data_IF_247737305844
#
_entry.id   IF_247737305844
#
_cell.length_a   1.000
_cell.length_b   1.000
_cell.length_c   1.000
_cell.angle_alpha   90.00
_cell.angle_beta   90.00
_cell.angle_gamma   90.00
#
_symmetry.space_group_name_H-M   'P 1'
#
loop_
_entity.id
_entity.type
_entity.pdbx_description
1 polymer ?
#
# COMPACT_ATOMS: atom_id res chain seq x y z
N UNK A 1 23.27 10.39 12.43
CA UNK A 1 22.54 9.45 11.51
C UNK A 1 21.18 10.12 11.28
N UNK A 2 21.08 10.22 9.88
CA UNK A 2 20.11 11.07 9.35
C UNK A 2 18.47 10.08 9.50
N UNK A 3 17.41 10.83 9.16
CA UNK A 3 15.87 10.47 9.82
C UNK A 3 16.35 9.37 8.40
N UNK A 4 16.50 9.29 7.06
CA UNK A 4 16.51 8.72 6.08
C UNK A 4 17.33 7.28 6.23
N UNK A 5 18.71 8.32 7.00
CA UNK A 5 19.78 6.82 7.19
C UNK A 5 18.83 5.39 8.26
N UNK A 6 18.28 6.59 9.05
CA UNK A 6 17.33 5.41 10.43
C UNK A 6 16.32 4.88 9.95
N UNK A 7 15.42 5.42 9.21
CA UNK A 7 14.76 4.93 8.13
C UNK A 7 15.33 3.26 7.46
N UNK A 8 16.01 3.74 6.01
CA UNK A 8 16.55 2.84 5.30
C UNK A 8 17.41 1.52 5.97
N UNK A 9 17.62 1.67 7.70
CA UNK A 9 18.02 0.96 8.02
C UNK A 9 16.65 -0.02 8.94
N UNK A 10 15.77 0.35 9.04
CA UNK A 10 14.30 -0.48 9.81
C UNK A 10 13.88 -1.08 8.42
N UNK A 11 14.03 -0.28 7.30
CA UNK A 11 13.18 -1.31 5.96
C UNK A 11 14.61 -2.06 5.36
N UNK A 12 15.45 -2.15 5.56
CA UNK A 12 16.88 -3.34 5.25
C UNK A 12 16.11 -4.35 6.43
N UNK A 13 16.23 -4.21 7.64
CA UNK A 13 15.94 -4.94 8.63
C UNK A 13 14.70 -5.69 8.37
N UNK A 14 13.40 -5.20 8.18
CA UNK A 14 12.51 -5.33 7.70
C UNK A 14 11.91 -6.40 6.68
N UNK A 15 12.92 -6.14 5.63
CA UNK A 15 13.09 -6.78 4.68
C UNK A 15 13.88 -8.15 4.75
N UNK A 16 14.74 -8.25 5.34
CA UNK A 16 15.12 -9.74 6.02
C UNK A 16 14.72 -10.79 6.54
N UNK A 17 13.45 -9.73 7.47
CA UNK A 17 12.51 -11.27 7.96
C UNK A 17 11.68 -12.08 6.53
N UNK A 18 11.80 -11.61 5.19
CA UNK A 18 11.21 -12.33 4.42
C UNK A 18 12.06 -13.86 4.31
N UNK A 19 11.34 -14.41 4.15
CA UNK A 19 11.82 -15.92 3.91
C UNK A 19 12.54 -16.18 2.69
N UNK A 20 13.45 -16.81 2.25
CA UNK A 20 14.31 -16.87 1.27
C UNK A 20 13.92 -17.17 -0.22
N UNK A 21 12.71 -17.81 -0.44
CA UNK A 21 11.94 -17.89 -1.23
C UNK A 21 11.38 -16.40 -1.91
N UNK A 22 11.00 -15.90 -1.22
CA UNK A 22 10.67 -14.13 -1.98
C UNK A 22 12.03 -13.17 -1.78
N UNK A 23 12.65 -13.67 -3.42
CA UNK A 23 13.66 -13.42 -3.75
C UNK A 23 13.35 -11.60 -4.17
N UNK A 24 12.45 -11.25 -4.56
CA UNK A 24 12.16 -9.23 -3.90
C UNK A 24 12.90 -8.64 -3.14
N UNK A 25 12.74 -9.29 -2.08
CA UNK A 25 13.11 -8.77 -1.16
C UNK A 25 14.38 -8.71 -0.74
N UNK A 26 15.40 -9.89 -1.26
CA UNK A 26 16.23 -10.07 -1.74
C UNK A 26 17.83 -9.44 -2.38
N UNK A 27 16.45 -8.29 -2.69
CA UNK A 27 17.97 -7.66 -3.54
C UNK A 27 19.36 -7.22 -3.29
N UNK A 28 20.30 -7.31 -4.19
CA UNK A 28 21.42 -6.87 -3.66
C UNK A 28 21.87 -5.86 -3.30
N UNK A 29 22.71 -5.03 -2.87
CA UNK A 29 23.56 -3.74 -2.74
C UNK A 29 23.62 -3.53 -3.95
N UNK A 30 24.39 -3.69 -4.84
CA UNK A 30 24.76 -3.14 -6.07
C UNK A 30 23.57 -3.40 -7.48
N UNK A 31 22.26 -3.85 -6.74
CA UNK A 31 21.12 -3.46 -8.04
C UNK A 31 20.03 -2.78 -7.01
N UNK A 32 20.76 -1.15 -7.03
CA UNK A 32 19.66 -0.27 -6.65
C UNK A 32 18.52 -0.02 -6.78
N UNK A 33 18.34 -0.33 -8.00
CA UNK A 33 16.57 -0.05 -8.65
C UNK A 33 15.85 -1.37 -7.85
N UNK A 34 16.26 -2.36 -7.63
CA UNK A 34 15.59 -3.84 -7.03
C UNK A 34 15.70 -3.18 -5.27
N UNK A 35 16.90 -2.92 -5.31
CA UNK A 35 17.11 -2.55 -3.61
C UNK A 35 15.88 -1.17 -3.33
N UNK A 36 15.73 -0.50 -4.33
CA UNK A 36 14.64 0.75 -3.71
C UNK A 36 13.17 0.02 -3.36
N UNK A 37 12.69 -1.06 -5.02
CA UNK A 37 11.32 -1.40 -5.30
C UNK A 37 11.90 -2.67 -3.72
N UNK A 38 12.55 -2.90 -3.55
CA UNK A 38 12.68 -3.85 -2.11
C UNK A 38 12.17 -3.27 -0.29
N UNK A 39 12.98 -1.70 -0.68
CA UNK A 39 12.94 -1.04 0.49
C UNK A 39 11.30 -0.56 0.28
N UNK A 40 10.28 -0.28 -0.82
CA UNK A 40 9.37 0.66 -0.78
C UNK A 40 8.34 -0.51 -0.45
N UNK A 41 8.30 -1.94 -0.58
CA UNK A 41 7.27 -3.14 -0.07
C UNK A 41 7.52 -3.41 1.45
N UNK A 42 9.13 -2.99 1.83
CA UNK A 42 9.12 -3.19 3.58
C UNK A 42 8.20 -1.86 3.74
N UNK A 43 8.58 -0.61 3.49
CA UNK A 43 7.76 0.28 4.20
C UNK A 43 6.30 0.10 4.25
N UNK A 44 5.54 -0.29 3.49
CA UNK A 44 4.21 -0.74 3.09
C UNK A 44 3.83 -2.15 4.84
N UNK A 45 4.83 -2.87 4.53
CA UNK A 45 5.07 -3.70 6.08
C UNK A 45 5.51 -3.43 7.38
N UNK A 46 6.42 -2.09 7.62
CA UNK A 46 6.29 -1.37 8.26
C UNK A 46 5.07 -0.84 8.47
N UNK A 47 4.28 0.18 7.89
CA UNK A 47 2.82 0.22 8.22
C UNK A 47 2.34 -0.44 9.00
N UNK A 48 1.99 -2.06 7.78
CA UNK A 48 0.66 -2.71 8.82
C UNK A 48 1.62 -3.35 10.12
N UNK A 49 2.32 -3.44 10.27
CA UNK A 49 3.03 -4.42 11.75
C UNK A 49 2.92 -3.56 12.40
N UNK A 50 3.09 -1.69 12.45
CA UNK A 50 3.03 -0.64 13.53
C UNK A 50 1.44 -0.14 13.83
N UNK A 51 0.76 -0.32 12.56
CA UNK A 51 -0.95 0.22 12.66
C UNK A 51 -1.40 -0.90 12.53
N UNK A 52 -1.94 -2.20 12.62
CA UNK A 52 -2.61 -3.28 12.93
C UNK A 52 -1.91 -4.40 13.65
N UNK A 53 -0.63 -4.46 14.49
CA UNK A 53 -0.40 -5.12 14.98
C UNK A 53 0.13 -6.52 14.24
N UNK A 54 0.86 -6.77 13.17
CA UNK A 54 1.01 -7.86 12.10
C UNK A 54 2.08 -7.96 12.52
N UNK A 55 2.48 -9.09 13.15
CA UNK A 55 4.17 -8.88 13.49
C UNK A 55 5.09 -10.03 12.77
N UNK A 56 3.99 -11.23 12.35
CA UNK A 56 4.93 -11.74 11.22
C UNK A 56 4.68 -11.44 9.52
N UNK A 57 6.47 -11.76 9.09
CA UNK A 57 6.09 -11.67 7.32
C UNK A 57 5.19 -12.20 6.84
N UNK A 58 5.02 -13.22 6.71
CA UNK A 58 3.82 -14.16 6.09
C UNK A 58 2.44 -13.99 6.16
N UNK A 59 2.40 -13.03 7.28
CA UNK A 59 0.69 -12.26 7.43
C UNK A 59 0.69 -10.93 7.44
N UNK A 60 1.76 -10.44 6.83
CA UNK A 60 1.60 -8.81 6.23
C UNK A 60 1.63 -9.08 5.16
N UNK A 61 2.30 -10.36 3.97
CA UNK A 61 2.83 -10.47 2.80
C UNK A 61 1.42 -10.89 1.84
N UNK A 62 0.59 -11.65 2.84
CA UNK A 62 -0.83 -11.89 2.34
C UNK A 62 -1.72 -10.92 2.05
N UNK A 63 -1.46 -9.43 2.67
CA UNK A 63 -2.57 -7.89 2.39
C UNK A 63 -1.56 -7.07 1.50
N UNK A 64 -0.75 -7.71 1.26
CA UNK A 64 0.40 -6.83 0.19
C UNK A 64 0.02 -6.97 -1.66
N UNK A 65 -0.79 -6.03 -2.21
CA UNK A 65 -1.19 -6.40 -3.44
C UNK A 65 -0.28 -5.71 -4.77
N UNK A 66 0.36 -5.36 -4.08
CA UNK A 66 1.95 -4.91 -5.08
C UNK A 66 2.31 -5.83 -6.56
N UNK A 67 2.01 -5.22 -7.45
CA UNK A 67 2.10 -5.58 -9.05
C UNK A 67 0.65 -4.73 -10.08
N UNK A 68 1.58 -5.26 -11.07
CA UNK A 68 0.15 -4.50 -12.64
C UNK A 68 -0.93 -4.91 -11.89
N UNK A 69 -1.64 -4.27 -12.80
CA UNK A 69 -3.11 -4.34 -12.47
C UNK A 69 -4.22 -4.43 -10.99
N UNK A 70 -3.31 -3.42 -9.99
CA UNK A 70 -3.81 -3.65 -8.55
C UNK A 70 -4.87 -2.40 -8.40
N UNK A 71 -5.27 -1.73 -9.57
CA UNK A 71 -6.02 -0.36 -9.21
C UNK A 71 -5.16 0.68 -8.59
N UNK A 72 -4.08 0.85 -8.27
CA UNK A 72 -3.54 1.99 -7.74
C UNK A 72 -3.54 1.52 -6.10
N UNK A 73 -3.88 0.03 -5.78
CA UNK A 73 -3.92 -0.54 -4.10
C UNK A 73 -2.64 -1.17 -4.03
N UNK A 74 -1.74 -1.02 -3.18
CA UNK A 74 -0.17 -1.37 -3.12
C UNK A 74 -0.49 -2.29 -1.93
N UNK A 75 -1.74 -2.33 -0.95
CA UNK A 75 -1.99 -3.16 0.17
C UNK A 75 -3.64 -3.08 0.96
N UNK A 76 -3.61 -4.22 1.19
CA UNK A 76 -4.89 -3.71 2.53
C UNK A 76 -5.15 -4.31 3.39
N UNK A 77 -6.02 -4.00 4.79
CA UNK A 77 -6.67 -4.71 5.79
C UNK A 77 -7.99 -4.89 6.09
N UNK A 78 -8.22 -5.93 6.76
CA UNK A 78 -9.62 -5.98 6.56
C UNK A 78 -10.05 -6.48 8.51
N UNK A 79 -10.47 -4.91 8.86
CA UNK A 79 -10.60 -5.21 10.59
C UNK A 79 -12.26 -5.43 10.71
N UNK A 80 -12.41 -6.65 10.93
CA UNK A 80 -13.72 -6.87 11.38
C UNK A 80 -14.43 -6.41 12.54
N UNK A 81 -13.31 -6.28 13.84
CA UNK A 81 -13.66 -5.96 14.90
C UNK A 81 -14.65 -4.24 14.56
N UNK A 82 -13.61 -2.97 13.57
CA UNK A 82 -14.81 -2.45 13.20
C UNK A 82 -15.15 -1.62 12.43
N UNK A 83 -15.07 -3.14 11.83
CA UNK A 83 -16.23 -3.21 10.23
C UNK A 83 -15.45 -2.12 9.36
N UNK A 84 -14.15 -2.06 8.85
CA UNK A 84 -13.29 -1.26 8.15
C UNK A 84 -12.47 -2.13 7.17
N UNK A 85 -12.43 -1.80 5.94
CA UNK A 85 -11.58 -2.37 4.70
C UNK A 85 -10.49 -0.93 4.95
N UNK A 86 -9.72 -1.08 5.18
CA UNK A 86 -8.53 -0.30 4.52
C UNK A 86 -7.74 -0.75 3.32
N UNK A 87 -7.31 0.38 2.22
CA UNK A 87 -6.33 0.09 1.21
C UNK A 87 -5.61 1.09 1.15
N UNK A 88 -4.13 0.81 0.75
CA UNK A 88 -3.20 1.96 0.88
C UNK A 88 -2.71 1.96 -0.58
N UNK A 89 -2.04 3.35 -0.53
CA UNK A 89 -1.23 3.54 -1.65
C UNK A 89 -0.17 4.09 -1.25
N UNK A 90 1.35 3.44 -1.68
CA UNK A 90 2.41 3.93 -0.90
C UNK A 90 3.68 4.45 -2.03
N UNK A 91 3.73 5.76 -1.21
CA UNK A 91 4.62 6.16 -2.45
C UNK A 91 6.44 6.75 -1.52
N UNK A 92 7.25 5.87 -1.46
CA UNK A 92 8.50 6.01 -0.87
C UNK A 92 9.60 6.87 -2.08
N UNK A 93 10.77 7.67 -1.24
CA UNK A 93 11.14 8.58 -1.98
C UNK A 93 12.47 7.69 -1.68
N UNK A 94 12.94 7.53 -2.55
CA UNK A 94 14.58 6.32 -2.91
C UNK A 94 15.41 6.96 -2.94
N UNK A 95 15.84 7.83 -2.19
CA UNK A 95 16.58 9.15 -1.84
C UNK A 95 16.76 10.48 -0.81
N UNK A 96 17.75 10.58 -0.23
CA UNK A 96 17.74 11.27 1.18
C UNK A 96 17.46 12.81 0.69
N UNK A 97 17.97 13.35 -0.20
CA UNK A 97 17.86 14.75 -0.87
C UNK A 97 16.25 14.74 -0.81
N UNK A 98 15.68 13.87 -1.85
CA UNK A 98 14.30 14.10 -2.06
C UNK A 98 13.51 13.39 -0.78
N UNK A 99 13.64 12.84 -0.12
CA UNK A 99 12.95 12.13 1.10
C UNK A 99 13.15 13.60 2.17
N UNK A 100 14.13 14.32 2.30
CA UNK A 100 14.01 15.47 3.33
C UNK A 100 13.75 16.43 2.38
N UNK A 101 13.82 17.08 1.27
CA UNK A 101 13.85 18.55 0.84
C UNK A 101 12.64 18.30 -0.35
N UNK A 102 11.89 16.90 -0.64
CA UNK A 102 10.87 16.97 -1.70
C UNK A 102 9.83 16.22 -1.35
N UNK A 103 8.50 16.91 -1.07
CA UNK A 103 7.23 16.29 -1.55
C UNK A 103 6.68 15.89 -2.25
N UNK A 104 6.04 14.66 -2.16
CA UNK A 104 5.20 14.28 -3.14
C UNK A 104 4.28 15.20 -3.63
N UNK A 105 3.76 15.21 -5.13
CA UNK A 105 2.86 15.82 -5.52
C UNK A 105 1.71 15.31 -5.55
N UNK A 106 0.51 16.07 -5.48
CA UNK A 106 -0.60 15.05 -5.99
C UNK A 106 -0.79 14.30 -7.16
N UNK A 107 -0.28 14.65 -8.39
CA UNK A 107 -0.24 14.06 -9.65
C UNK A 107 0.81 13.00 -9.72
N UNK A 108 1.67 13.07 -8.77
CA UNK A 108 2.23 11.50 -8.55
C UNK A 108 1.52 10.22 -7.89
N UNK A 109 0.69 10.56 -7.08
CA UNK A 109 -0.28 9.89 -6.40
C UNK A 109 -1.10 9.28 -7.91
N UNK A 110 -0.76 7.89 -7.68
CA UNK A 110 -1.99 7.62 -8.55
C UNK A 110 -3.28 7.35 -8.42
N UNK A 111 -4.51 7.58 -9.43
CA UNK A 111 -6.04 7.55 -9.08
C UNK A 111 -6.44 6.27 -9.04
N UNK A 112 -6.55 5.42 -7.91
CA UNK A 112 -6.53 5.05 -7.60
C UNK A 112 -8.50 4.38 -7.81
N UNK A 113 -8.81 2.70 -8.37
CA UNK A 113 -10.00 1.88 -8.60
C UNK A 113 -10.69 1.96 -7.32
N UNK A 114 -10.39 2.67 -6.17
CA UNK A 114 -10.92 2.61 -4.67
C UNK A 114 -12.39 2.28 -5.49
N UNK A 115 -13.22 2.78 -5.98
CA UNK A 115 -15.10 2.49 -5.72
C UNK A 115 -15.45 1.58 -6.70
N UNK A 116 -14.49 1.39 -7.49
CA UNK A 116 -14.61 0.07 -8.54
C UNK A 116 -14.61 -1.23 -7.83
N UNK A 117 -13.40 -1.10 -7.27
CA UNK A 117 -12.91 -2.32 -6.17
C UNK A 117 -13.96 -2.59 -5.04
N UNK A 118 -14.47 -1.24 -4.38
CA UNK A 118 -15.96 -1.34 -3.33
C UNK A 118 -16.74 -1.96 -3.66
N UNK A 119 -17.27 -2.03 -5.21
CA UNK A 119 -18.88 -2.47 -5.83
C UNK A 119 -18.03 -3.65 -6.28
N UNK A 120 -17.03 -4.43 -5.90
CA UNK A 120 -16.92 -6.00 -6.47
C UNK A 120 -16.47 -6.58 -7.62
N UNK A 121 -16.12 -5.01 -8.20
CA UNK A 121 -15.61 -5.03 -9.81
C UNK A 121 -14.40 -5.66 -9.78
N UNK A 122 -14.58 -7.07 -10.90
CA UNK A 122 -12.83 -7.64 -11.06
C UNK A 122 -12.07 -7.16 -12.25
N UNK A 123 -12.24 -5.90 -12.76
CA UNK A 123 -12.07 -5.45 -14.24
C UNK A 123 -11.31 -3.70 -14.02
N UNK A 124 -11.02 -3.30 -14.48
CA UNK A 124 -10.44 -2.05 -14.88
C UNK A 124 -11.68 -1.37 -15.31
N UNK A 125 -11.53 -0.01 -15.95
CA UNK A 125 -12.63 0.62 -16.92
C UNK A 125 -12.34 0.11 -18.36
N UNK A 126 -11.10 -0.44 -18.83
CA UNK A 126 -10.64 -0.92 -20.00
C UNK A 126 -10.90 -2.23 -19.83
N UNK A 127 -11.54 -3.01 -19.42
CA UNK A 127 -11.83 -4.05 -19.37
C UNK A 127 -10.35 -5.38 -18.66
N UNK A 128 -9.97 -4.83 -18.35
CA UNK A 128 -8.00 -5.76 -17.58
C UNK A 128 -8.79 -6.16 -16.44
N UNK A 129 -8.56 -7.09 -16.21
CA UNK A 129 -8.67 -8.39 -15.21
C UNK A 129 -7.91 -7.87 -14.27
N UNK A 130 -8.19 -7.49 -12.84
CA UNK A 130 -7.54 -7.07 -11.71
C UNK A 130 -6.83 -8.27 -11.16
N UNK A 131 -5.55 -7.87 -10.79
CA UNK A 131 -3.99 -9.09 -10.32
C UNK A 131 -5.24 -9.81 -9.25
N UNK A 132 -4.17 -11.17 -9.55
CA UNK A 132 -4.76 -12.34 -8.45
C UNK A 132 -4.67 -11.75 -7.19
N UNK A 133 -4.00 -10.87 -6.41
CA UNK A 133 -4.10 -10.44 -4.94
C UNK A 133 -5.17 -9.33 -4.54
N UNK A 134 -5.57 -8.45 -5.68
CA UNK A 134 -7.09 -7.92 -5.74
C UNK A 134 -8.30 -8.71 -5.59
N UNK A 135 -8.49 -9.86 -6.45
CA UNK A 135 -9.17 -11.09 -6.52
C UNK A 135 -9.57 -11.54 -5.16
N UNK A 136 -8.60 -12.09 -4.63
CA UNK A 136 -8.25 -12.73 -3.40
C UNK A 136 -8.75 -11.72 -2.32
N UNK A 137 -8.75 -10.42 -2.37
CA UNK A 137 -9.19 -9.35 -1.37
C UNK A 137 -10.74 -9.42 -2.07
N UNK A 138 -11.44 -9.27 -2.74
CA UNK A 138 -12.34 -9.41 -3.24
C UNK A 138 -13.60 -10.64 -2.53
N UNK A 139 -13.00 -12.19 -2.68
CA UNK A 139 -13.39 -13.10 -2.71
C UNK A 139 -13.43 -13.18 -1.40
N UNK A 140 -12.04 -12.51 -0.26
CA UNK A 140 -12.19 -12.75 1.29
C UNK A 140 -13.39 -11.40 1.82
N UNK A 141 -14.08 -10.39 1.00
CA UNK A 141 -14.68 -9.65 1.47
C UNK A 141 -16.50 -9.70 1.42
N UNK A 142 -16.39 -10.63 0.32
CA UNK A 142 -17.83 -11.36 -0.58
C UNK A 142 -17.84 -12.56 1.12
N UNK A 143 -16.98 -13.12 1.82
CA UNK A 143 -17.11 -14.23 2.96
C UNK A 143 -17.09 -13.09 3.92
N UNK A 144 -17.24 -11.81 3.88
CA UNK A 144 -17.68 -11.43 5.32
C UNK A 144 -19.27 -11.19 6.09
N UNK A 145 -19.56 -11.57 7.12
CA UNK A 145 -20.51 -11.39 7.28
C UNK A 145 -20.73 -10.22 7.19
N UNK A 146 -22.34 -9.65 6.82
CA UNK A 146 -22.84 -8.20 6.44
C UNK A 146 -21.54 -7.30 5.41
N UNK A 147 -21.15 -7.65 4.89
CA UNK A 147 -19.79 -6.78 3.63
C UNK A 147 -20.56 -5.22 3.67
N UNK A 148 -21.72 -5.29 3.29
CA UNK A 148 -21.95 -3.96 2.84
C UNK A 148 -22.01 -2.92 4.18
N UNK A 149 -22.00 -3.17 5.42
CA UNK A 149 -21.43 -2.60 6.87
C UNK A 149 -20.19 -1.94 6.79
N UNK A 150 -19.38 -2.40 5.91
CA UNK A 150 -17.72 -2.00 5.80
C UNK A 150 -17.66 -1.29 5.52
N UNK A 151 -17.03 0.08 6.56
CA UNK A 151 -16.70 1.17 6.15
C UNK A 151 -15.54 0.69 4.85
N UNK A 152 -14.93 1.80 3.81
CA UNK A 152 -13.64 1.53 2.99
C UNK A 152 -13.01 2.78 3.79
N UNK A 153 -11.84 3.05 3.68
CA UNK A 153 -10.75 4.19 4.33
C UNK A 153 -9.75 3.70 2.94
N UNK A 154 -9.15 5.21 2.62
CA UNK A 154 -8.13 4.98 2.09
C UNK A 154 -7.06 5.73 3.34
N UNK A 155 -5.95 4.83 2.40
CA UNK A 155 -4.60 5.64 3.21
C UNK A 155 -3.56 5.78 2.42
N UNK A 156 -3.44 6.92 2.33
CA UNK A 156 -1.83 7.42 1.39
C UNK A 156 -0.42 7.18 1.92
N UNK A 157 0.77 6.53 1.92
CA UNK A 157 1.82 6.62 2.78
C UNK A 157 2.76 7.43 1.88
N UNK A 158 2.59 8.57 2.01
CA UNK A 158 3.58 9.40 0.98
C UNK A 158 3.25 10.98 1.72
N UNK A 159 4.49 11.56 1.84
CA UNK A 159 4.63 12.79 2.31
C UNK A 159 4.37 14.25 1.56
N UNK A 160 3.25 13.97 1.10
CA UNK A 160 2.20 14.97 0.92
C UNK A 160 1.72 16.54 1.72
N UNK A 161 1.84 17.39 1.27
CA UNK A 161 1.52 18.75 2.15
C UNK A 161 0.56 19.65 1.03
N UNK A 162 -0.40 19.93 2.31
CA UNK A 162 -1.87 21.26 1.84
C UNK A 162 -2.50 20.41 0.48
N UNK A 163 -2.77 18.99 0.03
CA UNK A 163 -3.71 18.06 -0.22
C UNK A 163 -4.97 18.90 0.16
N UNK A 164 -5.82 18.99 -0.68
CA UNK A 164 -7.64 19.74 -0.34
C UNK A 164 -7.89 18.29 -0.15
N UNK A 165 -9.19 17.76 0.81
CA UNK A 165 -9.72 16.99 1.04
C UNK A 165 -10.72 16.64 -0.10
N UNK A 166 -10.93 17.55 -0.93
CA UNK A 166 -11.93 17.73 -2.53
C UNK A 166 -10.76 16.51 -3.39
N UNK A 167 -9.90 17.35 -3.37
CA UNK A 167 -8.37 16.59 -4.15
C UNK A 167 -8.25 14.97 -4.12
N UNK A 168 -8.29 14.43 -2.71
CA UNK A 168 -7.52 13.25 -2.12
C UNK A 168 -9.24 12.48 -2.21
N UNK A 169 -10.45 12.92 -2.70
CA UNK A 169 -11.23 12.21 -2.42
C UNK A 169 -11.33 11.91 -4.27
N UNK A 170 -11.28 12.98 -5.01
CA UNK A 170 -11.22 12.28 -6.08
C UNK A 170 -9.97 11.65 -7.01
N UNK A 171 -8.78 11.59 -6.23
CA UNK A 171 -8.08 10.19 -6.53
C UNK A 171 -8.11 9.02 -5.69
N UNK A 172 -9.01 8.82 -5.32
CA UNK A 172 -9.43 7.97 -4.27
C UNK A 172 -10.59 7.19 -3.86
N UNK A 173 -11.35 7.23 -5.81
CA UNK A 173 -12.30 6.91 -5.54
C UNK A 173 -14.17 7.55 -4.93
N UNK A 174 -13.71 8.62 -4.67
CA UNK A 174 -14.39 9.02 -3.59
C UNK A 174 -14.48 8.84 -2.37
N UNK A 175 -13.71 8.02 -1.68
CA UNK A 175 -13.12 7.58 -0.08
C UNK A 175 -12.97 8.63 0.32
N UNK A 176 -12.84 8.96 1.73
CA UNK A 176 -12.13 9.47 2.62
C UNK A 176 -10.71 9.37 2.74
N UNK A 177 -9.46 9.86 2.46
CA UNK A 177 -8.08 9.15 2.52
C UNK A 177 -7.63 9.74 3.46
N UNK A 178 -6.83 9.30 4.29
CA UNK A 178 -5.71 9.44 5.38
C UNK A 178 -4.51 9.67 4.63
N UNK A 179 -3.38 10.66 5.03
CA UNK A 179 -2.18 10.65 4.67
C UNK A 179 -0.94 10.82 5.52
N UNK A 180 -0.32 9.58 5.96
CA UNK A 180 0.75 9.64 6.90
C UNK A 180 2.03 9.95 6.06
#
# INVERSE_FOLDING_TARGET
>A
MSKYATLVNVLDQLRSEAPKEFKSYHALPTELEKLDFARAKAFIHLFLKVRFGLLEFGERERFVTDGSYDGGIDAYYIDVETKTIFVLQSKFRTNAPNFEGKQIELKEVLKMDADRISEGMTEDEDGNKYNGKIQAMLERIKELPDPARYKWQVVLLANLKNAKPSDLKKLTGGFAAVVF
#
